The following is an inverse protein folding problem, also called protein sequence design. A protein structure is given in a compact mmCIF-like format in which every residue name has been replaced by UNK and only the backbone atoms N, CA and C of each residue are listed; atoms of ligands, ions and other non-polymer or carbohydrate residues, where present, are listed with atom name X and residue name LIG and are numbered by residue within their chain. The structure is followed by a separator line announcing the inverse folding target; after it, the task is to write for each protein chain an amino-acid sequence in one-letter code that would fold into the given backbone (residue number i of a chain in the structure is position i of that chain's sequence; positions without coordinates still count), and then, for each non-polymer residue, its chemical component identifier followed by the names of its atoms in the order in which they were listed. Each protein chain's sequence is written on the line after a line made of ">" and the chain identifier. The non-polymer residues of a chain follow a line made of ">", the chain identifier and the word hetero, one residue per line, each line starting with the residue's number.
data_IF_496680069184
#
_entry.id   IF_496680069184
#
_cell.length_a   1.000
_cell.length_b   1.000
_cell.length_c   1.000
_cell.angle_alpha   90.00
_cell.angle_beta   90.00
_cell.angle_gamma   90.00
#
_symmetry.space_group_name_H-M   'P 1'
#
loop_
_entity.id
_entity.type
_entity.pdbx_description
1 polymer ?
#
# COMPACT_ATOMS: atom_id res chain seq x y z
N UNK A 1 1.87 -0.83 1.66
CA UNK A 1 0.95 -1.61 0.86
C UNK A 1 0.89 -0.77 -0.22
N UNK A 2 0.04 0.58 -0.16
CA UNK A 2 -0.12 1.70 -1.14
C UNK A 2 1.12 2.33 -1.56
N UNK A 3 1.78 2.57 -0.72
CA UNK A 3 3.10 3.12 -1.21
C UNK A 3 4.12 2.27 -2.04
N UNK A 4 4.20 1.16 -1.96
CA UNK A 4 4.62 -0.33 -2.91
C UNK A 4 3.86 -0.09 -3.84
N UNK A 5 2.59 0.13 -4.41
CA UNK A 5 1.76 0.23 -4.97
C UNK A 5 1.74 1.25 -6.09
N UNK A 6 2.18 2.54 -5.60
CA UNK A 6 2.03 4.21 -6.28
C UNK A 6 3.62 4.30 -6.68
N UNK A 7 4.65 3.98 -5.93
CA UNK A 7 5.67 4.22 -5.67
C UNK A 7 5.53 5.96 -4.87
N UNK A 8 4.86 6.27 -4.57
CA UNK A 8 4.56 7.74 -3.52
C UNK A 8 4.19 7.18 -2.00
N UNK A 9 4.51 8.14 -1.38
CA UNK A 9 3.68 8.14 0.07
C UNK A 9 2.53 8.08 -0.11
N UNK A 10 1.65 7.38 1.19
CA UNK A 10 0.15 7.72 1.29
C UNK A 10 -0.17 9.19 1.25
N UNK A 11 -0.85 9.66 1.17
CA UNK A 11 -1.67 11.08 0.79
C UNK A 11 -0.35 12.04 0.48
N UNK A 12 0.19 11.75 -0.39
CA UNK A 12 1.53 12.51 -0.80
C UNK A 12 0.99 13.97 -1.68
N UNK A 13 -0.32 13.79 -1.82
CA UNK A 13 -0.79 15.58 -2.41
C UNK A 13 -1.61 16.25 -1.56
N UNK A 14 -1.79 15.72 -0.09
CA UNK A 14 -2.29 16.21 0.97
C UNK A 14 -0.87 16.76 2.37
N UNK A 15 -1.42 18.04 3.06
CA UNK A 15 -0.29 18.58 3.91
C UNK A 15 -0.67 17.44 4.93
N UNK A 16 0.28 17.11 5.72
CA UNK A 16 0.67 16.55 6.80
C UNK A 16 0.00 17.14 7.99
N UNK A 17 -0.90 17.23 8.51
CA UNK A 17 -1.64 17.88 9.53
C UNK A 17 -2.82 17.69 10.12
N UNK A 18 -3.64 18.22 10.94
CA UNK A 18 -4.34 17.71 11.89
C UNK A 18 -5.77 17.77 11.39
N UNK A 19 -5.81 17.80 10.29
CA UNK A 19 -6.86 18.07 8.96
C UNK A 19 -6.76 16.62 8.07
N UNK A 20 -5.38 16.22 7.79
CA UNK A 20 -5.10 15.17 7.37
C UNK A 20 -5.71 13.88 8.24
N UNK A 21 -4.93 13.90 9.39
CA UNK A 21 -5.21 12.89 10.83
C UNK A 21 -7.03 13.01 10.98
N UNK A 22 -7.62 13.88 10.99
CA UNK A 22 -9.32 14.19 11.10
C UNK A 22 -9.88 13.28 9.46
N UNK A 23 -9.72 13.41 8.84
CA UNK A 23 -9.67 12.64 7.29
C UNK A 23 -9.57 11.19 7.96
N UNK A 24 -8.28 10.99 7.78
CA UNK A 24 -8.30 9.62 8.00
C UNK A 24 -8.86 8.62 9.47
N UNK A 25 -9.37 9.75 10.83
CA UNK A 25 -10.06 8.57 11.38
C UNK A 25 -11.47 8.52 10.74
N UNK A 26 -12.16 9.38 9.81
CA UNK A 26 -13.09 9.34 9.17
C UNK A 26 -13.32 8.62 8.20
N UNK A 27 -12.65 7.69 8.03
CA UNK A 27 -12.25 6.67 6.83
C UNK A 27 -11.48 6.87 5.78
N UNK A 28 -10.56 8.12 5.41
CA UNK A 28 -10.29 8.56 4.57
C UNK A 28 -8.38 7.11 4.39
N UNK A 29 -8.87 6.75 3.09
CA UNK A 29 -7.80 5.74 3.26
C UNK A 29 -7.06 5.78 1.85
N UNK A 30 -5.59 5.82 1.65
CA UNK A 30 -4.43 5.68 0.73
C UNK A 30 -5.61 5.24 -0.60
N UNK A 31 -4.85 5.63 -2.13
CA UNK A 31 -5.53 5.06 -3.34
C UNK A 31 -4.59 4.20 -3.79
N UNK A 32 -4.56 3.03 -4.37
CA UNK A 32 -3.50 2.02 -5.20
C UNK A 32 -3.56 3.00 -6.88
N UNK A 33 -2.44 2.06 -7.55
CA UNK A 33 -2.04 2.51 -8.64
C UNK A 33 -3.05 1.83 -9.46
N UNK A 34 -3.11 1.89 -10.46
CA UNK A 34 -3.86 1.71 -11.59
C UNK A 34 -2.98 0.21 -12.04
N UNK A 35 -3.63 -0.79 -12.61
CA UNK A 35 -2.89 -2.25 -12.31
C UNK A 35 -2.64 -3.45 -11.19
N UNK A 36 -2.82 -2.62 -10.10
CA UNK A 36 -2.65 -3.24 -8.92
C UNK A 36 -3.54 -4.64 -8.89
N UNK A 37 -2.46 -5.37 -8.54
CA UNK A 37 -3.41 -6.63 -8.48
C UNK A 37 -4.84 -6.40 -7.37
N UNK A 38 -5.55 -7.56 -7.70
CA UNK A 38 -7.33 -6.93 -6.63
C UNK A 38 -6.99 -7.45 -5.61
N UNK A 39 -6.17 -8.74 -5.30
CA UNK A 39 -6.07 -9.64 -4.41
C UNK A 39 -4.59 -8.80 -3.42
N UNK A 40 -4.21 -7.83 -3.81
CA UNK A 40 -3.29 -7.14 -3.08
C UNK A 40 -4.23 -6.11 -2.42
N UNK A 41 -4.81 -5.53 -3.32
CA UNK A 41 -5.66 -4.06 -2.56
C UNK A 41 -6.91 -4.70 -1.61
N UNK A 42 -7.44 -6.29 -1.69
CA UNK A 42 -8.00 -6.17 -0.39
C UNK A 42 -7.42 -7.17 0.85
N UNK A 43 -6.06 -7.40 0.27
CA UNK A 43 -5.04 -7.53 2.07
C UNK A 43 -4.99 -6.13 2.20
N UNK A 44 -4.64 -5.18 1.39
CA UNK A 44 -4.57 -3.58 1.89
C UNK A 44 -5.48 -3.18 2.57
N UNK A 45 -6.69 -3.31 2.05
CA UNK A 45 -7.70 -2.39 2.72
C UNK A 45 -7.78 -3.34 3.92
N UNK A 46 -7.99 -5.04 4.25
CA UNK A 46 -7.99 -5.34 5.43
C UNK A 46 -7.11 -4.73 6.61
N UNK A 47 -5.91 -4.51 6.20
CA UNK A 47 -5.13 -3.91 7.26
C UNK A 47 -5.19 -2.41 7.58
N UNK A 48 -6.35 -1.81 6.55
CA UNK A 48 -6.68 -0.72 7.08
C UNK A 48 -7.64 -0.36 7.82
N UNK A 49 -8.48 -1.26 7.74
CA UNK A 49 -10.00 -1.62 8.50
C UNK A 49 -9.72 -0.73 9.73
N UNK A 50 -11.17 -0.02 9.63
CA UNK A 50 -11.66 0.71 10.56
C UNK A 50 -11.84 -0.15 11.97
N UNK A 51 -12.41 -1.26 11.99
CA UNK A 51 -12.57 -2.04 12.84
C UNK A 51 -10.86 -3.30 13.17
N UNK A 52 -10.25 -2.92 14.35
CA UNK A 52 -9.01 -3.16 14.59
C UNK A 52 -9.35 -4.99 14.73
N UNK A 53 -10.31 -5.59 15.05
CA UNK A 53 -10.48 -6.95 15.24
C UNK A 53 -10.66 -7.10 13.65
N UNK A 54 -11.28 -6.90 12.48
CA UNK A 54 -10.65 -6.88 11.08
C UNK A 54 -9.66 -7.28 10.49
N UNK A 55 -8.37 -6.62 11.39
CA UNK A 55 -7.49 -6.65 10.67
C UNK A 55 -6.17 -7.83 10.93
N UNK A 56 -5.93 -8.08 9.66
CA UNK A 56 -5.04 -9.61 9.88
C UNK A 56 -3.66 -9.37 10.79
N UNK A 57 -3.47 -10.48 11.27
CA UNK A 57 -1.95 -10.61 11.78
C UNK A 57 -0.82 -10.47 10.96
N UNK A 58 0.38 -9.62 11.61
CA UNK A 58 1.40 -10.13 10.62
C UNK A 58 1.97 -11.42 10.51
N UNK A 59 1.78 -12.65 10.81
CA UNK A 59 1.79 -13.47 10.72
C UNK A 59 1.08 -14.38 9.56
N UNK A 60 -0.16 -13.51 9.67
CA UNK A 60 -1.54 -13.87 8.04
C UNK A 60 -0.65 -13.00 7.24
N UNK A 61 -0.62 -11.73 7.34
CA UNK A 61 -0.16 -11.45 6.10
C UNK A 61 1.23 -11.63 5.17
N UNK A 62 2.31 -12.16 6.06
CA UNK A 62 3.23 -13.06 5.92
C UNK A 62 3.03 -14.65 5.00
N UNK A 63 2.14 -15.33 6.00
CA UNK A 63 2.08 -16.53 5.06
C UNK A 63 1.08 -15.85 3.39
N UNK A 64 0.48 -15.11 3.65
CA UNK A 64 -0.67 -14.69 2.51
C UNK A 64 0.66 -14.25 1.06
N UNK A 65 1.31 -13.22 1.19
CA UNK A 65 2.67 -12.87 0.55
C UNK A 65 3.57 -14.28 0.00
N UNK A 66 3.68 -15.08 0.94
CA UNK A 66 4.76 -16.05 0.77
C UNK A 66 3.81 -16.97 -0.48
N UNK A 67 2.73 -17.35 -0.22
CA UNK A 67 1.33 -17.71 -1.15
C UNK A 67 1.51 -17.24 -2.26
N UNK A 68 1.30 -16.02 -2.28
CA UNK A 68 1.39 -15.19 -3.69
C UNK A 68 3.17 -15.65 -4.28
N UNK A 69 4.12 -15.19 -3.34
CA UNK A 69 5.48 -15.61 -3.91
C UNK A 69 5.80 -16.97 -4.67
N UNK A 70 5.05 -17.52 -4.31
CA UNK A 70 5.68 -19.25 -4.40
C UNK A 70 5.02 -19.37 -5.68
N UNK A 71 3.72 -19.20 -6.17
CA UNK A 71 2.87 -19.37 -7.08
C UNK A 71 3.29 -18.09 -8.27
N UNK A 72 4.07 -17.70 -7.96
CA UNK A 72 4.82 -16.50 -9.00
C UNK A 72 6.09 -17.25 -9.69
N UNK A 73 6.95 -17.43 -8.76
CA UNK A 73 7.92 -18.48 -8.73
C UNK A 73 8.24 -19.81 -9.12
N UNK A 74 6.84 -20.73 -8.14
CA UNK A 74 7.08 -22.02 -8.66
C UNK A 74 6.12 -23.00 -8.97
N UNK A 75 4.90 -22.10 -9.24
CA UNK A 75 3.23 -22.55 -9.45
C UNK A 75 2.93 -23.03 -10.11
N UNK A 76 2.15 -24.32 -10.82
CA UNK A 76 1.44 -24.87 -11.74
C UNK A 76 0.41 -24.33 -12.32
N UNK A 77 -0.36 -24.44 -13.27
CA UNK A 77 -1.30 -23.76 -14.16
C UNK A 77 -2.46 -23.62 -12.83
N UNK A 78 -2.94 -24.40 -12.01
CA UNK A 78 -4.29 -24.52 -11.25
C UNK A 78 -4.22 -22.63 -10.76
N UNK A 79 -3.45 -22.34 -10.51
CA UNK A 79 -2.89 -20.56 -9.76
C UNK A 79 -2.95 -19.62 -10.56
N UNK A 80 -3.24 -19.44 -12.09
CA UNK A 80 -2.77 -18.88 -13.08
C UNK A 80 -3.53 -17.44 -12.96
N UNK A 81 -4.73 -17.25 -12.33
CA UNK A 81 -5.43 -15.98 -11.78
C UNK A 81 -4.25 -15.22 -11.36
N UNK A 82 -4.19 -15.45 -10.26
CA UNK A 82 -3.08 -14.62 -9.17
C UNK A 82 -1.66 -14.53 -10.02
N UNK A 83 -0.52 -15.73 -11.04
CA UNK A 83 0.23 -15.29 -11.49
C UNK A 83 -0.27 -13.87 -12.88
N UNK A 84 -1.27 -14.23 -13.39
CA UNK A 84 -1.45 -13.76 -14.45
C UNK A 84 -1.61 -12.06 -14.02
N UNK A 85 -1.97 -11.96 -12.97
CA UNK A 85 -2.79 -10.52 -12.13
C UNK A 85 -1.58 -9.82 -12.11
N UNK A 86 -0.43 -10.60 -11.37
CA UNK A 86 1.08 -9.94 -10.93
C UNK A 86 1.75 -9.58 -12.16
N UNK A 87 1.32 -10.69 -12.96
CA UNK A 87 2.20 -10.33 -14.24
C UNK A 87 1.91 -9.00 -15.35
N UNK A 88 0.62 -8.60 -15.20
CA UNK A 88 -0.17 -7.48 -15.82
C UNK A 88 0.18 -6.30 -15.22
N UNK A 89 0.35 -6.50 -13.80
CA UNK A 89 0.90 -5.40 -13.18
C UNK A 89 2.12 -5.16 -13.52
N UNK A 90 2.89 -5.65 -13.40
CA UNK A 90 4.57 -6.17 -13.93
C UNK A 90 5.04 -5.07 -15.23
N UNK A 91 4.28 -5.26 -16.07
CA UNK A 91 3.99 -4.66 -17.85
C UNK A 91 3.28 -3.04 -17.27
N UNK A 92 2.70 -3.04 -16.28
CA UNK A 92 2.59 -1.54 -16.07
C UNK A 92 3.45 -0.55 -15.70
N UNK A 93 4.08 -1.34 -14.63
CA UNK A 93 5.15 -0.80 -13.43
C UNK A 93 6.39 -0.61 -14.70
N UNK A 94 6.63 -0.51 -15.68
CA UNK A 94 7.66 -0.12 -17.18
C UNK A 94 7.67 1.08 -17.47
N UNK A 95 5.85 1.54 -17.30
CA UNK A 95 5.38 2.97 -17.81
C UNK A 95 4.96 3.77 -16.68
N UNK A 96 5.66 3.85 -15.55
CA UNK A 96 5.24 4.49 -14.50
C UNK A 96 6.77 5.32 -13.96
N UNK A 97 5.95 6.80 -14.32
CA UNK A 97 7.29 7.49 -13.66
C UNK A 97 7.54 7.32 -12.35
N UNK A 98 8.94 7.40 -12.32
CA UNK A 98 9.77 6.78 -10.62
C UNK A 98 10.21 8.08 -10.01
N UNK A 99 9.67 9.02 -10.58
CA UNK A 99 10.28 10.52 -10.56
C UNK A 99 9.92 11.23 -8.97
N UNK A 100 10.60 10.92 -7.70
CA UNK A 100 10.12 10.62 -6.43
C UNK A 100 9.79 12.32 -6.64
N UNK A 101 8.78 13.04 -5.98
CA UNK A 101 8.98 14.60 -5.12
C UNK A 101 10.18 14.61 -4.17
N UNK A 102 10.73 15.86 -4.25
CA UNK A 102 12.07 15.52 -3.16
C UNK A 102 10.94 16.65 -1.85
N UNK A 103 10.67 15.69 -1.08
CA UNK A 103 10.22 16.25 0.32
C UNK A 103 10.80 16.56 1.46
N UNK A 104 10.95 18.18 1.79
CA UNK A 104 11.16 18.73 2.72
C UNK A 104 10.76 17.97 3.91
N UNK A 105 11.91 17.53 4.93
CA UNK A 105 11.77 16.55 5.98
C UNK A 105 11.19 17.53 6.94
N UNK A 106 10.85 18.78 7.10
CA UNK A 106 11.02 19.96 8.00
C UNK A 106 9.81 20.19 8.77
N UNK A 107 8.32 19.73 8.73
CA UNK A 107 7.52 19.61 9.71
C UNK A 107 7.12 18.56 11.15
N UNK A 108 8.01 17.38 10.92
CA UNK A 108 7.77 16.77 12.01
C UNK A 108 8.89 16.28 12.80
N UNK A 109 9.95 17.59 12.77
CA UNK A 109 11.05 17.27 14.34
C UNK A 109 10.88 18.70 14.85
N UNK A 110 9.85 19.96 14.75
CA UNK A 110 9.67 20.58 16.00
C UNK A 110 8.75 20.43 16.83
N UNK A 111 9.05 19.38 17.85
CA UNK A 111 8.83 19.75 19.21
C UNK A 111 9.69 20.98 20.03
N UNK A 112 8.79 22.29 19.59
CA UNK A 112 9.20 23.33 20.26
C UNK A 112 8.66 22.77 21.69
N UNK A 113 10.35 22.84 22.33
CA UNK A 113 10.01 22.82 24.08
C UNK A 113 9.48 24.64 24.04
N UNK A 114 7.97 23.90 24.98
CA UNK A 114 7.49 25.33 25.77
C UNK A 114 7.51 24.87 27.02
N UNK A 115 8.51 25.28 28.03
CA UNK A 115 8.71 24.87 29.44
C UNK A 115 7.35 25.60 30.11
#
# INVERSE_FOLDING_TARGET
>A
MTEMSTGRPPHYDIEYDEILAIKICNGLRPEFAEGTPECYIQLANQCMDANPSNRPTASDIYYKLLEWYNIVYHGDASELTILKSFQAADAIISTLSTDLPIYTKDKLTTNEEME
#
